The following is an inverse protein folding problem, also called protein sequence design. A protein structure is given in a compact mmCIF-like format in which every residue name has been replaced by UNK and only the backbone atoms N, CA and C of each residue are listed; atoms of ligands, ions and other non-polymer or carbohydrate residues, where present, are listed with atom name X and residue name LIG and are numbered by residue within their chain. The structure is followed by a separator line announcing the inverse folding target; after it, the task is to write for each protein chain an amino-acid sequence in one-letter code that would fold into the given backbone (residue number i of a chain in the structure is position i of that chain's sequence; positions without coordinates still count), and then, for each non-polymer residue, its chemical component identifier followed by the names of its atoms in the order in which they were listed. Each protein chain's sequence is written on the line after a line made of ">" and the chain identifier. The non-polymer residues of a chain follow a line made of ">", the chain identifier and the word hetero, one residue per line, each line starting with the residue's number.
data_IF_447074065661
#
_entry.id   IF_447074065661
#
_cell.length_a   1.000
_cell.length_b   1.000
_cell.length_c   1.000
_cell.angle_alpha   90.00
_cell.angle_beta   90.00
_cell.angle_gamma   90.00
#
_symmetry.space_group_name_H-M   'P 1'
#
loop_
_entity.id
_entity.type
_entity.pdbx_description
1 polymer ?
#
# COMPACT_ATOMS: atom_id res chain seq x y z
N UNK A 1 22.16 22.56 8.28
CA UNK A 1 21.74 21.88 6.99
C UNK A 1 20.64 21.20 6.67
N UNK A 2 19.52 21.91 5.40
CA UNK A 2 18.21 21.66 5.15
C UNK A 2 17.80 20.57 4.74
N UNK A 3 16.78 20.12 5.49
CA UNK A 3 16.34 18.84 4.94
C UNK A 3 15.54 18.72 4.00
N UNK A 4 16.39 17.96 3.10
CA UNK A 4 15.40 17.75 1.81
C UNK A 4 14.51 16.65 2.15
N UNK A 5 12.99 17.37 1.68
CA UNK A 5 12.10 16.58 1.42
C UNK A 5 12.34 15.26 -0.09
N UNK A 6 12.35 14.79 0.11
CA UNK A 6 12.49 13.64 -0.59
C UNK A 6 10.76 13.16 -1.09
N UNK A 7 10.12 13.48 -2.02
CA UNK A 7 8.81 12.50 -2.52
C UNK A 7 9.15 11.47 -3.72
N UNK A 8 8.88 10.52 -3.14
CA UNK A 8 9.25 9.31 -4.28
C UNK A 8 7.35 8.52 -4.19
N UNK A 9 6.99 7.82 -5.25
CA UNK A 9 6.30 7.09 -5.48
C UNK A 9 6.72 5.25 -5.90
N UNK A 10 6.18 4.73 -5.22
CA UNK A 10 6.42 3.30 -5.45
C UNK A 10 5.34 2.60 -6.17
N UNK A 11 5.57 1.55 -6.71
CA UNK A 11 4.28 0.83 -7.89
C UNK A 11 4.76 -0.32 -8.38
N UNK A 12 3.79 -1.06 -8.03
CA UNK A 12 3.53 -3.10 -8.18
C UNK A 12 3.75 -3.06 -9.84
N UNK A 13 4.52 -3.77 -10.37
CA UNK A 13 4.54 -4.04 -12.16
C UNK A 13 3.74 -5.60 -11.87
N UNK A 14 2.53 -4.93 -13.21
CA UNK A 14 1.55 -6.23 -13.14
C UNK A 14 1.57 -7.35 -14.38
N UNK A 15 3.29 -7.31 -15.28
CA UNK A 15 3.49 -8.13 -15.92
C UNK A 15 4.62 -9.01 -15.62
N UNK A 16 5.57 -9.87 -16.26
CA UNK A 16 6.82 -10.33 -15.74
C UNK A 16 8.03 -9.57 -16.31
N UNK A 17 8.81 -9.66 -15.24
CA UNK A 17 9.62 -8.07 -15.30
C UNK A 17 10.53 -8.13 -16.75
N UNK A 18 10.76 -9.75 -17.35
CA UNK A 18 11.78 -9.77 -19.11
C UNK A 18 10.58 -8.44 -20.17
N UNK A 19 9.31 -9.05 -19.87
CA UNK A 19 8.42 -8.21 -20.50
C UNK A 19 8.44 -6.92 -20.15
N UNK A 20 8.26 -6.54 -19.07
CA UNK A 20 8.26 -5.22 -18.60
C UNK A 20 9.48 -4.55 -19.28
N UNK A 21 10.74 -5.20 -19.07
CA UNK A 21 12.17 -4.57 -19.79
C UNK A 21 11.93 -4.03 -21.47
N UNK A 22 11.33 -4.90 -22.01
CA UNK A 22 10.83 -5.00 -23.39
C UNK A 22 10.09 -3.98 -23.33
N UNK A 23 8.76 -3.92 -22.67
CA UNK A 23 8.06 -2.76 -23.23
C UNK A 23 8.51 -1.12 -22.74
N UNK A 24 9.73 -1.03 -21.72
CA UNK A 24 9.85 0.48 -21.12
C UNK A 24 11.30 0.24 -22.33
N UNK A 25 12.29 -0.24 -23.11
CA UNK A 25 13.04 0.24 -24.18
C UNK A 25 12.46 0.63 -25.24
N UNK A 26 10.79 -0.17 -25.27
CA UNK A 26 10.39 0.18 -26.53
C UNK A 26 9.66 0.93 -27.00
N UNK A 27 9.26 2.24 -25.61
CA UNK A 27 9.43 3.12 -24.84
C UNK A 27 10.63 4.48 -25.30
N UNK A 28 11.51 3.40 -25.61
CA UNK A 28 12.91 4.94 -25.79
C UNK A 28 13.37 4.90 -24.39
N UNK A 29 13.28 4.58 -23.32
CA UNK A 29 14.11 4.12 -21.89
C UNK A 29 15.41 4.05 -22.32
N UNK A 30 16.44 4.62 -21.78
CA UNK A 30 17.64 4.07 -21.87
C UNK A 30 18.52 3.56 -20.17
N UNK A 31 18.89 2.27 -20.10
CA UNK A 31 19.26 2.42 -18.96
C UNK A 31 20.83 2.78 -18.46
N UNK A 32 20.74 3.55 -17.80
CA UNK A 32 21.55 4.78 -16.86
C UNK A 32 22.61 4.17 -15.87
N UNK A 33 21.64 3.05 -14.94
CA UNK A 33 22.88 2.79 -13.97
C UNK A 33 22.23 1.25 -13.68
N UNK A 34 22.85 0.21 -13.00
CA UNK A 34 22.45 -0.87 -12.56
C UNK A 34 23.34 -1.29 -11.35
N UNK A 35 22.57 -1.65 -9.97
CA UNK A 35 23.04 -2.45 -9.25
C UNK A 35 21.85 -3.26 -8.20
N UNK A 36 22.99 -4.37 -7.35
CA UNK A 36 22.80 -4.70 -6.33
C UNK A 36 22.54 -4.22 -5.05
N UNK A 37 21.20 -4.31 -4.48
CA UNK A 37 21.34 -3.92 -2.62
C UNK A 37 21.22 -5.20 -2.01
N UNK A 38 21.68 -5.11 -0.73
CA UNK A 38 21.55 -6.07 0.28
C UNK A 38 21.35 -5.74 1.89
N UNK A 39 19.77 -5.49 2.14
CA UNK A 39 19.49 -5.01 3.13
C UNK A 39 19.41 -5.85 4.16
N UNK A 40 20.06 -5.85 5.45
CA UNK A 40 19.44 -6.81 6.64
C UNK A 40 19.12 -5.88 7.56
N UNK A 41 17.83 -6.17 8.36
CA UNK A 41 17.24 -4.94 8.98
C UNK A 41 17.00 -5.99 10.49
N UNK A 42 17.63 -4.95 11.19
CA UNK A 42 17.89 -5.33 12.88
C UNK A 42 16.80 -3.78 13.95
N UNK A 43 16.20 -4.70 14.78
CA UNK A 43 15.54 -3.94 15.72
C UNK A 43 16.33 -4.03 17.05
N UNK A 44 15.79 -3.32 18.04
CA UNK A 44 15.79 -3.50 19.10
C UNK A 44 15.54 -5.21 20.01
N UNK A 45 16.20 -5.82 20.85
CA UNK A 45 15.62 -7.34 21.30
C UNK A 45 14.04 -7.05 21.73
N UNK A 46 13.70 -6.04 22.40
CA UNK A 46 12.64 -5.89 23.55
C UNK A 46 11.75 -5.50 22.43
N UNK A 47 11.59 -5.04 21.82
CA UNK A 47 10.22 -5.14 20.34
C UNK A 47 9.72 -6.45 20.19
N UNK A 48 8.63 -6.90 21.00
CA UNK A 48 7.50 -7.40 20.29
C UNK A 48 7.52 -7.51 18.91
N UNK A 49 7.43 -8.36 18.13
CA UNK A 49 6.60 -7.95 17.04
C UNK A 49 5.36 -8.45 17.16
N UNK A 50 4.76 -8.81 18.01
CA UNK A 50 3.06 -9.62 18.00
C UNK A 50 2.73 -8.28 18.22
N UNK A 51 2.91 -7.58 19.25
CA UNK A 51 2.30 -6.21 20.06
C UNK A 51 2.36 -5.08 19.51
N UNK A 52 3.16 -5.02 18.38
CA UNK A 52 3.03 -3.50 17.01
C UNK A 52 2.92 -4.08 15.93
N UNK A 53 2.19 -3.03 15.47
CA UNK A 53 1.96 -2.97 13.56
C UNK A 53 3.36 -2.38 12.84
N UNK A 54 3.49 -3.18 11.99
CA UNK A 54 4.82 -3.55 11.06
C UNK A 54 5.77 -2.15 10.87
N UNK A 55 4.89 -0.91 10.83
CA UNK A 55 5.64 0.45 10.20
C UNK A 55 6.15 1.18 11.60
N UNK A 56 5.80 0.35 12.93
CA UNK A 56 6.31 0.96 14.22
C UNK A 56 7.14 0.39 14.48
N UNK A 57 6.94 -1.16 13.96
CA UNK A 57 8.65 -2.10 13.96
C UNK A 57 9.28 -1.28 13.17
N UNK A 58 9.06 -0.99 11.97
CA UNK A 58 10.67 -0.36 11.01
C UNK A 58 10.67 0.81 11.07
N UNK A 59 10.06 1.69 12.09
CA UNK A 59 10.92 2.60 12.56
C UNK A 59 12.16 2.76 13.42
N UNK A 60 11.74 1.65 14.12
CA UNK A 60 12.83 1.36 15.48
C UNK A 60 14.11 0.66 14.46
N UNK A 61 14.02 0.15 12.94
CA UNK A 61 14.88 -0.42 11.94
C UNK A 61 16.54 0.68 12.21
N UNK A 62 17.43 -0.64 12.12
CA UNK A 62 19.07 0.30 11.72
C UNK A 62 18.96 -1.22 10.48
N UNK A 63 19.67 -0.48 9.72
CA UNK A 63 20.25 -1.55 8.39
C UNK A 63 21.13 -1.69 7.91
N UNK A 64 21.62 -2.69 7.66
CA UNK A 64 23.23 -3.03 7.20
C UNK A 64 23.09 -3.05 5.73
N UNK A 65 23.35 -2.11 4.92
CA UNK A 65 23.01 -2.15 3.47
C UNK A 65 24.85 -2.30 2.96
N UNK A 66 24.43 -3.53 1.69
CA UNK A 66 25.24 -3.59 0.95
C UNK A 66 25.04 -3.51 -0.69
N UNK A 67 25.60 -2.49 -1.47
CA UNK A 67 25.28 -1.80 -2.39
C UNK A 67 26.55 -1.95 -3.41
N UNK A 68 26.02 -2.21 -4.77
CA UNK A 68 27.32 -3.07 -5.55
C UNK A 68 26.33 -2.33 -7.43
N UNK A 69 27.51 -1.18 -7.11
CA UNK A 69 27.17 -0.95 -8.61
C UNK A 69 27.92 -1.69 -9.79
N UNK A 70 26.70 -2.16 -10.83
CA UNK A 70 27.07 -3.05 -11.63
C UNK A 70 27.91 -2.47 -12.90
N UNK A 71 27.32 -1.25 -12.76
CA UNK A 71 28.03 -0.53 -14.51
C UNK A 71 29.23 0.55 -13.60
N UNK A 72 28.98 0.59 -12.36
CA UNK A 72 30.51 1.39 -11.90
C UNK A 72 31.72 0.65 -10.83
N UNK A 73 31.18 -0.89 -10.86
CA UNK A 73 32.08 -1.49 -10.16
C UNK A 73 31.85 -1.01 -8.78
N UNK A 74 31.66 0.12 -8.56
CA UNK A 74 31.94 0.51 -7.04
C UNK A 74 31.17 -0.03 -5.51
N UNK A 75 31.82 -0.50 -5.04
CA UNK A 75 30.93 -0.94 -3.45
C UNK A 75 30.54 -0.37 -2.64
N UNK A 76 29.57 0.21 -1.83
CA UNK A 76 29.00 1.28 -0.80
C UNK A 76 28.30 0.02 0.77
N UNK A 77 29.77 0.26 1.55
CA UNK A 77 28.65 -0.97 2.68
C UNK A 77 28.25 0.16 3.75
N UNK A 78 27.19 0.05 3.96
CA UNK A 78 26.52 1.49 5.54
C UNK A 78 26.09 0.65 6.70
N UNK A 79 25.87 1.67 7.89
CA UNK A 79 24.85 1.32 8.36
C UNK A 79 24.11 2.67 8.29
N UNK A 80 22.26 2.29 7.69
CA UNK A 80 21.90 3.29 7.82
C UNK A 80 20.78 3.21 9.06
N UNK A 81 19.94 4.69 9.52
CA UNK A 81 18.95 4.95 10.10
C UNK A 81 17.91 5.65 9.39
N UNK A 82 16.81 4.90 9.14
CA UNK A 82 16.01 6.29 8.59
C UNK A 82 15.11 6.63 9.52
N UNK A 83 14.69 7.76 9.99
CA UNK A 83 13.53 8.41 10.33
C UNK A 83 12.83 8.77 9.74
N UNK A 84 11.07 8.58 9.43
CA UNK A 84 9.84 8.74 8.62
C UNK A 84 9.08 9.72 9.82
N UNK A 85 8.45 10.59 9.30
CA UNK A 85 7.36 11.10 9.80
C UNK A 85 5.99 10.80 8.71
N UNK A 86 4.81 10.95 9.43
CA UNK A 86 3.95 10.47 8.75
C UNK A 86 2.67 11.15 9.08
N UNK A 87 1.85 11.88 8.11
CA UNK A 87 0.42 12.36 8.21
C UNK A 87 -0.42 11.57 9.39
N UNK A 88 -1.64 12.38 9.87
CA UNK A 88 -2.57 11.26 9.98
C UNK A 88 -3.27 10.58 8.40
N UNK A 89 -3.15 10.32 7.40
CA UNK A 89 -3.47 10.07 6.96
C UNK A 89 -2.06 8.14 6.27
N UNK A 90 -1.31 8.88 7.14
CA UNK A 90 0.02 7.68 6.92
C UNK A 90 0.42 7.82 5.81
N UNK A 91 0.79 9.19 5.20
CA UNK A 91 1.39 9.44 4.24
C UNK A 91 2.87 10.15 4.63
N UNK A 92 4.28 9.77 4.21
CA UNK A 92 5.18 10.20 4.74
C UNK A 92 5.57 11.98 4.30
N UNK A 93 5.45 12.23 5.22
CA UNK A 93 5.80 13.95 5.27
C UNK A 93 7.52 14.11 5.21
N UNK A 94 8.04 13.29 5.98
CA UNK A 94 9.58 13.75 5.54
C UNK A 94 10.19 12.68 6.23
N UNK A 95 11.28 12.27 5.38
CA UNK A 95 12.56 11.03 5.96
C UNK A 95 13.49 12.13 6.01
N UNK A 96 14.38 11.80 7.13
CA UNK A 96 15.41 11.68 7.45
C UNK A 96 16.48 10.49 7.22
N UNK A 97 17.69 10.55 7.14
CA UNK A 97 18.34 9.06 6.98
C UNK A 97 20.15 9.55 7.12
N UNK A 98 20.31 8.84 8.47
CA UNK A 98 21.80 8.98 8.88
C UNK A 98 22.33 7.29 8.56
N UNK A 99 23.60 7.77 7.49
CA UNK A 99 24.37 6.85 7.14
C UNK A 99 25.67 7.04 7.52
N UNK A 100 26.20 6.14 7.66
CA UNK A 100 27.63 5.68 8.08
C UNK A 100 28.06 4.51 7.56
N UNK A 101 29.14 5.09 6.92
CA UNK A 101 30.58 4.04 6.17
C UNK A 101 31.13 3.15 6.92
N UNK A 102 30.84 1.62 6.59
CA UNK A 102 31.84 0.33 7.66
C UNK A 102 32.86 -0.33 6.72
N UNK A 103 33.28 -0.68 7.14
CA UNK A 103 34.65 -1.70 6.48
C UNK A 103 33.81 -2.83 6.42
N UNK A 104 33.38 -3.66 7.25
CA UNK A 104 32.76 -5.12 7.39
C UNK A 104 31.15 -5.50 7.37
N UNK A 105 30.57 -6.03 6.75
CA UNK A 105 28.99 -6.02 6.19
C UNK A 105 29.14 -7.27 7.86
N UNK A 106 29.41 -8.22 8.00
CA UNK A 106 29.52 -9.09 9.64
C UNK A 106 29.66 -8.57 10.69
N UNK A 107 30.76 -7.29 10.51
CA UNK A 107 31.09 -7.20 11.92
C UNK A 107 30.48 -6.34 12.13
N UNK A 108 29.70 -5.46 11.47
CA UNK A 108 28.53 -4.50 11.66
C UNK A 108 27.42 -5.27 12.28
N UNK A 109 26.68 -6.61 11.94
CA UNK A 109 25.96 -7.59 12.14
C UNK A 109 26.16 -7.88 13.84
N UNK A 110 27.26 -8.35 13.83
CA UNK A 110 27.95 -8.80 15.13
C UNK A 110 27.93 -7.40 16.22
N UNK A 111 28.38 -6.91 15.87
CA UNK A 111 28.25 -5.22 16.63
C UNK A 111 26.77 -5.08 16.82
N UNK A 112 26.00 -4.86 16.25
CA UNK A 112 24.39 -4.62 15.92
C UNK A 112 23.65 -6.23 17.20
N UNK A 113 23.81 -6.99 16.89
CA UNK A 113 23.66 -8.28 17.91
C UNK A 113 24.05 -8.14 19.12
N UNK A 114 25.78 -7.76 19.57
CA UNK A 114 26.29 -7.31 20.74
C UNK A 114 26.03 -6.00 21.99
N UNK A 115 25.16 -5.15 20.84
CA UNK A 115 24.46 -4.33 21.87
C UNK A 115 23.07 -4.19 21.72
N UNK A 116 22.22 -5.65 21.55
CA UNK A 116 20.94 -5.40 21.98
C UNK A 116 19.93 -5.52 20.78
N UNK A 117 20.33 -5.70 19.52
CA UNK A 117 19.69 -5.91 18.26
C UNK A 117 19.55 -7.43 18.06
N UNK A 118 18.50 -7.66 17.41
CA UNK A 118 17.88 -8.90 16.83
C UNK A 118 17.51 -8.73 15.57
N UNK A 119 18.09 -9.17 14.34
CA UNK A 119 17.76 -9.44 12.69
C UNK A 119 16.40 -9.90 12.54
N UNK A 120 15.58 -9.11 12.01
CA UNK A 120 14.12 -9.16 11.16
C UNK A 120 13.77 -9.76 9.85
N UNK A 121 14.61 -9.65 9.04
CA UNK A 121 14.32 -9.32 7.82
C UNK A 121 16.03 -9.41 6.86
N UNK A 122 15.91 -9.88 5.97
CA UNK A 122 16.21 -9.62 4.73
C UNK A 122 16.22 -9.28 3.48
N UNK A 123 16.08 -7.98 2.79
CA UNK A 123 16.11 -8.00 1.99
C UNK A 123 17.04 -7.58 0.44
N UNK A 124 16.66 -8.43 -0.14
CA UNK A 124 17.93 -8.24 -1.54
C UNK A 124 17.73 -8.26 -2.74
N UNK A 125 17.69 -6.88 -3.96
CA UNK A 125 16.96 -6.62 -4.74
C UNK A 125 18.50 -6.63 -5.91
N UNK A 126 17.96 -6.38 -7.25
CA UNK A 126 18.47 -6.03 -8.73
C UNK A 126 17.64 -5.11 -9.05
N UNK A 127 18.30 -3.77 -9.08
CA UNK A 127 17.75 -2.63 -8.88
C UNK A 127 18.73 -2.48 -10.50
N UNK A 128 17.78 -1.42 -11.63
CA UNK A 128 18.06 -1.29 -12.93
C UNK A 128 17.27 0.15 -13.47
N UNK A 129 17.90 1.51 -13.30
CA UNK A 129 17.57 2.47 -13.45
C UNK A 129 17.68 3.10 -14.83
N UNK A 130 16.19 3.48 -15.23
CA UNK A 130 16.24 3.83 -16.88
C UNK A 130 15.93 5.13 -17.15
N UNK A 131 16.13 5.61 -17.76
CA UNK A 131 15.70 7.67 -18.03
C UNK A 131 15.58 7.70 -19.56
N UNK A 132 14.51 8.49 -19.94
CA UNK A 132 14.02 8.91 -21.23
C UNK A 132 13.50 10.64 -20.77
N UNK A 133 14.49 11.65 -21.89
CA UNK A 133 13.91 13.11 -22.19
C UNK A 133 14.60 13.91 -20.65
N UNK A 134 15.12 13.05 -19.50
CA UNK A 134 15.24 13.82 -18.47
C UNK A 134 14.91 12.89 -16.81
N UNK A 135 13.83 11.83 -17.17
CA UNK A 135 12.62 10.92 -16.71
C UNK A 135 13.51 10.03 -16.11
N UNK A 136 13.30 9.99 -15.05
CA UNK A 136 14.37 8.46 -14.56
C UNK A 136 13.32 7.72 -13.92
N UNK A 137 13.49 6.88 -13.72
CA UNK A 137 12.63 5.36 -12.79
C UNK A 137 13.92 4.19 -12.74
N UNK A 138 13.20 3.75 -11.45
CA UNK A 138 13.99 3.01 -10.92
C UNK A 138 13.09 1.18 -11.42
N UNK A 139 14.09 0.40 -11.52
CA UNK A 139 12.90 -0.73 -11.49
C UNK A 139 13.63 -1.70 -10.40
N UNK A 140 13.17 -2.26 -9.97
CA UNK A 140 13.32 -3.02 -8.98
C UNK A 140 12.89 -4.88 -9.02
N UNK A 141 13.77 -5.35 -8.81
CA UNK A 141 13.32 -6.79 -8.63
C UNK A 141 13.85 -7.60 -7.38
N UNK A 142 12.86 -7.60 -6.14
CA UNK A 142 12.93 -7.87 -5.18
C UNK A 142 13.12 -9.31 -5.26
N UNK A 143 14.53 -10.23 -4.64
CA UNK A 143 14.03 -11.76 -4.40
C UNK A 143 13.01 -12.28 -3.61
N UNK A 144 12.38 -13.03 -3.99
CA UNK A 144 11.32 -13.71 -3.72
C UNK A 144 9.70 -12.33 -3.05
N UNK A 145 10.18 -11.36 -3.96
CA UNK A 145 8.88 -10.06 -3.44
C UNK A 145 8.40 -9.59 -4.75
N UNK A 146 7.84 -8.82 -4.59
CA UNK A 146 7.26 -7.75 -6.03
C UNK A 146 7.99 -7.26 -6.65
N UNK A 147 7.94 -7.17 -8.27
CA UNK A 147 8.64 -6.25 -8.68
C UNK A 147 8.02 -4.58 -8.93
N UNK A 148 8.89 -3.70 -8.46
CA UNK A 148 8.25 -2.70 -8.46
C UNK A 148 8.57 -1.42 -9.27
N UNK A 149 8.52 -0.72 -9.57
CA UNK A 149 9.20 0.91 -10.03
C UNK A 149 9.19 2.23 -8.57
N UNK A 150 9.77 2.59 -8.47
CA UNK A 150 10.13 4.07 -7.60
C UNK A 150 10.80 4.70 -8.49
N UNK A 151 10.21 6.05 -8.67
CA UNK A 151 10.59 7.54 -9.06
C UNK A 151 10.55 8.37 -7.99
N UNK A 152 11.39 9.23 -8.22
CA UNK A 152 12.03 10.10 -6.76
C UNK A 152 11.81 11.72 -7.50
N UNK A 153 11.17 12.88 -6.60
CA UNK A 153 11.31 13.98 -7.18
C UNK A 153 12.70 14.67 -7.22
N UNK A 154 14.05 13.88 -6.32
CA UNK A 154 15.02 14.42 -6.43
C UNK A 154 15.84 14.16 -8.31
N UNK A 155 15.71 12.82 -8.57
CA UNK A 155 16.36 12.52 -9.74
C UNK A 155 15.05 13.30 -10.62
N UNK A 156 13.82 13.79 -10.45
CA UNK A 156 13.04 14.24 -11.63
C UNK A 156 12.39 15.68 -11.42
N UNK A 157 13.77 16.61 -11.17
CA UNK A 157 13.56 18.03 -10.80
C UNK A 157 11.80 18.75 -11.43
N UNK A 158 11.72 18.69 -12.36
CA UNK A 158 10.99 19.42 -13.25
C UNK A 158 9.49 18.60 -12.97
N UNK A 159 9.45 17.53 -12.33
CA UNK A 159 7.95 16.91 -11.59
C UNK A 159 8.87 17.03 -9.62
N UNK A 160 8.20 18.10 -9.04
CA UNK A 160 8.37 18.41 -7.89
C UNK A 160 7.26 18.01 -6.89
N UNK A 161 6.22 17.51 -7.82
CA UNK A 161 5.15 16.72 -6.51
C UNK A 161 4.61 15.49 -6.96
N UNK A 162 3.72 15.02 -5.73
CA UNK A 162 3.57 13.48 -6.55
C UNK A 162 2.39 13.14 -7.29
N UNK A 163 1.64 14.54 -7.58
CA UNK A 163 0.46 14.31 -8.41
C UNK A 163 1.19 14.66 -10.13
N UNK A 164 2.45 15.12 -9.52
CA UNK A 164 2.86 15.43 -11.46
C UNK A 164 3.66 14.01 -11.21
N UNK A 165 4.28 13.07 -10.57
CA UNK A 165 4.99 11.89 -10.93
C UNK A 165 4.05 10.80 -11.22
N UNK A 166 2.94 11.08 -10.28
CA UNK A 166 1.70 10.05 -10.95
C UNK A 166 0.65 10.39 -12.15
N UNK A 167 1.02 11.59 -12.51
CA UNK A 167 0.60 11.50 -14.01
C UNK A 167 1.31 11.30 -14.83
N UNK A 168 2.72 11.49 -14.46
CA UNK A 168 3.35 11.21 -15.75
C UNK A 168 3.91 9.51 -16.13
N UNK A 169 3.63 8.85 -14.82
CA UNK A 169 3.64 7.48 -14.99
C UNK A 169 2.66 6.71 -15.59
N UNK A 170 1.44 7.47 -15.68
CA UNK A 170 0.25 7.07 -15.97
C UNK A 170 0.02 7.35 -17.48
N UNK A 171 0.98 8.37 -17.79
CA UNK A 171 0.95 8.53 -19.22
C UNK A 171 2.07 8.33 -20.23
N UNK A 172 2.81 7.28 -19.24
CA UNK A 172 3.65 5.81 -19.97
C UNK A 172 2.56 5.22 -20.55
N UNK A 173 1.75 4.70 -19.99
CA UNK A 173 0.75 3.44 -20.67
C UNK A 173 1.79 2.24 -20.58
N UNK A 174 2.10 2.05 -18.68
CA UNK A 174 3.17 0.46 -19.00
C UNK A 174 2.20 -0.23 -17.61
N UNK A 175 2.53 -1.62 -18.32
CA UNK A 175 1.78 -2.16 -17.60
C UNK A 175 2.27 -2.13 -15.60
N UNK A 176 1.48 -1.52 -15.12
CA UNK A 176 1.73 -1.24 -13.24
C UNK A 176 0.08 -1.43 -12.81
N UNK A 177 0.03 -1.50 -11.49
CA UNK A 177 -1.10 -0.95 -10.50
C UNK A 177 -1.55 -0.35 -10.06
N UNK A 178 -2.53 0.89 -10.79
CA UNK A 178 -2.81 1.92 -10.24
C UNK A 178 -3.31 2.10 -8.84
N UNK A 179 -4.06 1.11 -8.59
CA UNK A 179 -4.54 1.64 -7.07
C UNK A 179 -3.65 1.64 -6.20
N UNK A 180 -2.63 1.68 -5.81
CA UNK A 180 -1.40 1.92 -5.00
C UNK A 180 0.18 2.35 -5.63
N UNK A 181 0.47 4.17 -5.26
CA UNK A 181 1.11 4.87 -5.86
C UNK A 181 1.94 4.65 -4.47
N UNK A 182 1.81 3.93 -3.81
CA UNK A 182 3.01 4.09 -2.15
C UNK A 182 3.30 2.61 -1.71
N UNK A 183 3.74 2.12 -2.56
CA UNK A 183 4.15 0.33 -2.03
C UNK A 183 5.12 0.97 -1.44
N UNK A 184 5.05 0.03 -0.02
CA UNK A 184 6.18 0.67 1.10
C UNK A 184 6.86 -1.20 1.34
N UNK A 185 7.91 -1.40 0.03
CA UNK A 185 8.60 -2.31 0.31
C UNK A 185 8.71 -3.43 1.59
N UNK A 186 9.72 -2.36 2.54
CA UNK A 186 10.07 -3.06 3.79
C UNK A 186 8.55 -3.67 4.40
N UNK A 187 7.56 -2.58 4.63
CA UNK A 187 6.08 -3.16 5.36
C UNK A 187 6.11 -4.72 4.53
N UNK A 188 5.33 -4.06 3.08
CA UNK A 188 4.98 -6.07 2.56
C UNK A 188 6.20 -6.92 2.72
N UNK A 189 7.16 -7.19 2.74
CA UNK A 189 8.54 -7.84 2.91
C UNK A 189 8.32 -8.33 4.76
N UNK A 190 8.26 -7.61 5.45
CA UNK A 190 8.14 -7.87 7.31
C UNK A 190 6.92 -8.48 7.20
N UNK A 191 5.12 -8.30 6.80
CA UNK A 191 4.18 -8.67 6.83
C UNK A 191 4.01 -10.38 6.19
N UNK A 192 4.86 -10.18 5.18
CA UNK A 192 4.86 -11.83 4.41
C UNK A 192 5.33 -12.42 5.63
N UNK A 193 6.84 -12.30 6.57
CA UNK A 193 7.48 -12.98 7.51
C UNK A 193 6.46 -13.04 8.35
N UNK A 194 5.90 -12.18 9.18
CA UNK A 194 4.83 -12.19 10.54
C UNK A 194 4.35 -12.74 10.13
N UNK A 195 3.55 -12.56 9.11
CA UNK A 195 2.05 -14.08 8.77
C UNK A 195 2.64 -15.39 8.93
N UNK A 196 3.67 -15.56 7.85
CA UNK A 196 3.52 -16.55 8.22
C UNK A 196 4.48 -17.35 9.75
N UNK A 197 4.88 -16.45 10.63
CA UNK A 197 5.04 -16.75 12.09
C UNK A 197 3.69 -17.65 13.10
N UNK A 198 2.38 -16.13 12.56
CA UNK A 198 1.08 -15.95 13.25
C UNK A 198 0.64 -16.96 12.67
N UNK A 199 0.09 -17.04 11.64
CA UNK A 199 -0.46 -18.20 11.32
C UNK A 199 -2.05 -17.60 11.09
N UNK A 200 -2.02 -16.17 11.22
CA UNK A 200 -2.85 -14.97 11.08
C UNK A 200 -3.38 -14.74 9.65
N UNK A 201 -4.25 -14.92 8.94
CA UNK A 201 -4.76 -14.57 7.68
C UNK A 201 -5.51 -13.43 7.86
N UNK A 202 -4.97 -12.40 7.43
CA UNK A 202 -5.81 -11.49 7.49
C UNK A 202 -6.77 -11.27 6.65
N UNK A 203 -7.83 -11.25 7.39
CA UNK A 203 -9.40 -10.85 6.29
C UNK A 203 -9.46 -9.75 5.64
N UNK A 204 -9.42 -9.46 4.64
CA UNK A 204 -9.67 -8.26 3.81
C UNK A 204 -11.10 -8.33 3.36
N UNK A 205 -11.88 -7.15 3.15
CA UNK A 205 -12.76 -7.13 2.48
C UNK A 205 -13.01 -5.71 1.58
N UNK A 206 -13.88 -5.81 0.56
CA UNK A 206 -13.99 -4.67 -0.11
C UNK A 206 -15.24 -4.60 -0.85
N UNK A 207 -15.99 -2.77 -0.18
CA UNK A 207 -17.08 -2.81 -1.10
C UNK A 207 -17.04 -1.53 -0.97
N UNK A 208 -18.64 -0.94 -1.24
CA UNK A 208 -19.23 0.46 -1.75
C UNK A 208 -19.88 1.56 -0.69
N UNK A 209 -19.36 2.37 -0.47
CA UNK A 209 -20.66 3.91 -0.47
C UNK A 209 -21.20 4.16 -1.00
N UNK A 210 -22.52 3.32 -1.74
CA UNK A 210 -23.08 3.31 -3.20
C UNK A 210 -23.97 4.81 -2.88
N UNK A 211 -24.37 5.76 -3.77
CA UNK A 211 -24.92 7.11 -3.35
C UNK A 211 -25.85 7.51 -4.86
N UNK A 212 -27.14 7.40 -4.37
CA UNK A 212 -28.07 8.14 -5.49
C UNK A 212 -29.29 9.08 -4.80
N UNK A 213 -29.43 10.08 -6.00
CA UNK A 213 -30.48 11.60 -5.31
C UNK A 213 -30.00 11.60 -4.18
N UNK A 214 -29.13 12.25 -3.34
CA UNK A 214 -28.46 12.71 -2.00
C UNK A 214 -29.18 11.65 -1.26
N UNK A 215 -28.96 10.22 -1.59
CA UNK A 215 -29.25 9.26 -0.14
C UNK A 215 -27.52 8.43 -0.35
N UNK A 216 -27.66 7.63 0.38
CA UNK A 216 -26.80 6.32 0.82
C UNK A 216 -27.68 5.13 0.77
N UNK A 217 -27.08 3.74 -0.04
CA UNK A 217 -27.56 2.74 0.30
C UNK A 217 -26.98 1.79 1.76
N UNK A 218 -27.53 1.20 2.41
CA UNK A 218 -27.26 0.48 3.79
C UNK A 218 -27.59 -1.00 3.43
N UNK A 219 -26.77 -1.87 3.92
CA UNK A 219 -27.36 -3.02 4.07
C UNK A 219 -27.76 -3.36 5.12
N UNK A 220 -28.51 -4.42 5.85
CA UNK A 220 -28.51 -5.48 6.95
C UNK A 220 -28.23 -6.89 7.07
N UNK A 221 -27.28 -7.23 7.05
CA UNK A 221 -26.48 -8.41 7.18
C UNK A 221 -27.80 -9.33 8.05
N UNK A 222 -27.74 -10.51 7.76
CA UNK A 222 -28.32 -11.52 8.65
C UNK A 222 -28.15 -11.88 10.11
N UNK A 223 -27.22 -11.41 10.37
CA UNK A 223 -26.83 -11.56 11.61
C UNK A 223 -27.37 -9.86 12.24
N UNK A 224 -28.10 -8.68 11.89
CA UNK A 224 -29.03 -7.63 12.16
C UNK A 224 -28.23 -6.85 12.33
N UNK A 225 -26.41 -6.50 11.71
CA UNK A 225 -25.85 -5.32 11.20
C UNK A 225 -26.01 -4.81 9.99
N UNK A 226 -25.80 -3.08 10.14
CA UNK A 226 -26.77 -2.68 9.26
C UNK A 226 -25.15 -1.84 8.91
N UNK A 227 -25.03 -1.78 7.83
CA UNK A 227 -23.60 -1.14 7.18
C UNK A 227 -23.48 -0.99 5.53
N UNK A 228 -22.69 -0.70 4.86
CA UNK A 228 -22.03 -0.72 3.11
C UNK A 228 -21.98 -2.12 2.91
N UNK A 229 -22.19 -2.80 1.92
CA UNK A 229 -22.32 -3.92 1.22
C UNK A 229 -20.56 -4.07 0.68
N UNK A 230 -20.38 -5.47 0.99
CA UNK A 230 -18.81 -5.57 1.27
C UNK A 230 -18.71 -7.02 1.00
N UNK A 231 -18.21 -7.82 0.28
CA UNK A 231 -17.35 -9.13 0.83
C UNK A 231 -15.92 -9.32 1.25
N UNK A 232 -15.79 -10.81 1.02
CA UNK A 232 -14.24 -10.88 1.05
C UNK A 232 -13.24 -11.00 -0.28
N UNK A 233 -12.10 -10.56 -0.13
CA UNK A 233 -11.30 -10.31 -1.63
C UNK A 233 -11.06 -11.69 -1.82
N UNK A 234 -11.42 -12.24 -3.13
CA UNK A 234 -11.02 -13.68 -3.69
C UNK A 234 -9.67 -13.99 -3.92
N UNK A 235 -9.10 -14.66 -4.37
CA UNK A 235 -7.46 -14.85 -5.38
C UNK A 235 -8.44 -14.68 -6.70
N UNK A 236 -7.14 -13.89 -7.08
CA UNK A 236 -6.74 -12.79 -8.47
C UNK A 236 -7.80 -11.43 -8.71
N UNK A 237 -8.60 -11.55 -7.92
CA UNK A 237 -9.50 -10.03 -7.90
C UNK A 237 -8.37 -8.97 -7.22
N UNK A 238 -8.84 -7.77 -8.05
CA UNK A 238 -8.10 -6.57 -7.53
C UNK A 238 -9.95 -6.24 -6.06
N UNK A 239 -9.16 -4.98 -5.97
CA UNK A 239 -10.75 -4.00 -4.95
C UNK A 239 -11.67 -3.42 -5.48
N UNK A 240 -11.24 -3.34 -6.65
CA UNK A 240 -12.13 -2.78 -6.67
C UNK A 240 -13.16 -3.73 -7.46
N UNK A 241 -12.94 -4.88 -8.29
CA UNK A 241 -13.45 -5.74 -8.71
C UNK A 241 -14.14 -5.93 -8.11
N UNK A 242 -13.56 -6.92 -6.61
CA UNK A 242 -14.37 -7.06 -5.24
C UNK A 242 -15.45 -6.87 -5.02
N UNK A 243 -15.43 -5.21 -4.97
CA UNK A 243 -16.28 -4.30 -4.57
C UNK A 243 -17.62 -4.14 -5.17
N UNK A 244 -17.11 -4.55 -6.66
CA UNK A 244 -18.06 -4.01 -7.85
C UNK A 244 -19.20 -5.55 -7.58
N UNK A 245 -18.39 -6.66 -7.99
CA UNK A 245 -19.09 -7.87 -7.77
C UNK A 245 -19.62 -8.35 -6.39
N UNK A 246 -19.86 -7.97 -5.04
CA UNK A 246 -19.99 -7.82 -3.77
C UNK A 246 -21.36 -6.95 -3.93
N UNK A 247 -21.19 -5.62 -4.42
CA UNK A 247 -22.76 -4.48 -4.27
C UNK A 247 -23.31 -5.90 -5.38
N UNK A 248 -23.22 -5.94 -6.43
CA UNK A 248 -23.73 -7.17 -7.20
C UNK A 248 -24.90 -8.11 -6.86
N UNK A 249 -23.70 -9.26 -6.04
CA UNK A 249 -24.15 -10.23 -5.21
C UNK A 249 -25.08 -9.76 -4.02
N UNK A 250 -24.90 -8.62 -3.09
CA UNK A 250 -25.60 -8.93 -2.24
C UNK A 250 -27.16 -7.69 -2.29
N UNK A 251 -26.93 -6.82 -3.41
CA UNK A 251 -28.18 -5.94 -3.73
C UNK A 251 -28.57 -5.98 -4.77
N UNK A 252 -27.98 -6.41 -5.69
CA UNK A 252 -28.28 -6.78 -7.81
C UNK A 252 -28.12 -5.20 -8.08
N UNK A 253 -27.78 -4.30 -7.75
CA UNK A 253 -27.34 -3.10 -8.60
C UNK A 253 -26.28 -2.74 -9.40
N UNK A 254 -26.04 -2.20 -10.22
CA UNK A 254 -25.28 -1.33 -10.84
C UNK A 254 -24.24 -0.88 -10.75
N UNK A 255 -22.85 -0.62 -10.64
CA UNK A 255 -22.64 0.76 -10.02
C UNK A 255 -21.32 1.42 -10.54
N UNK A 256 -20.83 2.40 -10.30
CA UNK A 256 -19.69 3.24 -11.01
C UNK A 256 -18.61 3.63 -9.84
N UNK A 257 -17.86 2.74 -10.15
CA UNK A 257 -16.99 3.16 -8.64
C UNK A 257 -15.99 4.29 -8.90
N UNK A 258 -16.11 5.27 -8.25
CA UNK A 258 -14.96 6.51 -8.22
C UNK A 258 -13.27 5.65 -7.60
N UNK A 259 -12.55 5.49 -8.22
CA UNK A 259 -11.41 4.98 -8.16
C UNK A 259 -9.85 6.08 -6.70
N UNK A 260 -10.57 6.98 -7.19
CA UNK A 260 -9.88 7.56 -6.26
C UNK A 260 -10.17 7.84 -4.77
N UNK A 261 -11.54 8.00 -4.72
CA UNK A 261 -12.52 7.84 -3.56
C UNK A 261 -12.09 6.53 -3.12
N UNK A 262 -10.98 6.14 -2.23
CA UNK A 262 -10.85 4.85 -1.74
C UNK A 262 -10.65 5.08 -0.34
N UNK A 263 -11.26 4.59 0.57
CA UNK A 263 -10.86 4.61 2.27
C UNK A 263 -10.79 3.27 2.91
N UNK A 264 -10.41 3.24 3.99
CA UNK A 264 -9.45 2.14 4.66
C UNK A 264 -10.34 2.02 6.38
N UNK A 265 -10.40 1.24 6.49
CA UNK A 265 -10.31 0.63 8.13
C UNK A 265 -9.91 -0.22 8.63
N UNK A 266 -8.93 -0.77 9.57
CA UNK A 266 -8.58 -2.11 10.27
C UNK A 266 -9.19 -2.16 11.75
N UNK A 267 -9.70 -2.83 12.18
CA UNK A 267 -9.96 -3.47 13.56
C UNK A 267 -9.50 -5.28 13.43
N UNK A 268 -10.12 -5.48 14.80
CA UNK A 268 -9.51 -7.44 15.11
C UNK A 268 -10.92 -7.60 15.23
N UNK A 269 -11.28 -8.95 14.91
CA UNK A 269 -12.51 -9.78 14.89
C UNK A 269 -12.54 -9.68 16.45
N UNK A 270 -13.69 -10.50 17.02
CA UNK A 270 -14.28 -11.50 18.10
C UNK A 270 -13.56 -12.57 17.86
N UNK A 271 -13.24 -13.39 16.77
CA UNK A 271 -12.43 -14.13 16.86
C UNK A 271 -10.88 -13.65 17.01
N UNK A 272 -10.32 -12.73 17.09
CA UNK A 272 -9.51 -12.43 17.35
C UNK A 272 -8.59 -12.02 16.11
N UNK A 273 -9.40 -12.08 14.64
CA UNK A 273 -8.08 -12.29 13.34
C UNK A 273 -8.19 -10.11 13.08
N UNK A 274 -7.19 -9.98 12.56
CA UNK A 274 -7.28 -8.59 11.66
C UNK A 274 -8.11 -8.45 10.58
N UNK A 275 -8.38 -7.59 10.61
CA UNK A 275 -9.04 -7.48 9.37
C UNK A 275 -9.07 -5.76 8.62
N UNK A 276 -9.09 -5.70 7.58
CA UNK A 276 -9.05 -4.83 7.17
C UNK A 276 -10.33 -4.65 6.25
N UNK A 277 -11.34 -3.48 6.18
CA UNK A 277 -12.49 -2.77 5.42
C UNK A 277 -11.84 -1.93 4.28
N UNK A 278 -12.28 -1.87 2.76
CA UNK A 278 -11.68 -1.36 2.09
C UNK A 278 -13.07 -0.45 0.86
N UNK A 279 -13.63 0.90 1.32
CA UNK A 279 -14.56 1.20 1.00
C UNK A 279 -14.61 2.30 -0.21
N UNK A 280 -15.14 2.12 -1.41
CA UNK A 280 -15.03 2.97 -2.54
C UNK A 280 -16.38 3.69 -2.46
N UNK A 281 -16.12 4.74 -2.54
CA UNK A 281 -17.52 6.11 -2.92
C UNK A 281 -18.51 5.17 -4.50
N UNK A 282 -19.29 5.20 -5.21
CA UNK A 282 -20.07 4.63 -5.96
C UNK A 282 -21.36 5.47 -6.69
N UNK A 283 -21.62 5.30 -7.79
CA UNK A 283 -22.81 5.99 -8.19
C UNK A 283 -23.39 4.90 -8.36
N UNK A 284 -25.35 4.54 -8.10
CA UNK A 284 -26.09 3.53 -8.47
C UNK A 284 -26.55 4.20 -9.85
N UNK A 285 -25.94 3.09 -10.90
CA UNK A 285 -26.02 3.45 -12.14
C UNK A 285 -27.24 2.74 -12.98
N UNK A 286 -27.49 1.49 -12.20
CA UNK A 286 -28.49 0.82 -12.88
C UNK A 286 -28.88 -0.46 -11.72
N UNK A 287 -29.70 -1.54 -12.53
CA UNK A 287 -30.01 -3.16 -11.71
C UNK A 287 -31.66 -2.26 -10.91
N UNK A 288 -32.28 -3.63 -10.13
CA UNK A 288 -33.12 -3.33 -9.35
C UNK A 288 -32.98 -4.27 -8.01
N UNK A 289 -32.98 -3.26 -6.75
CA UNK A 289 -32.32 -4.16 -5.42
C UNK A 289 -33.57 -5.29 -5.29
N UNK A 290 -32.51 -5.88 -5.56
CA UNK A 290 -32.65 -7.06 -4.78
C UNK A 290 -31.75 -8.14 -3.27
N UNK A 291 -31.99 -8.32 -2.30
CA UNK A 291 -31.68 -9.06 -1.14
C UNK A 291 -30.91 -10.21 -1.38
N UNK A 292 -29.77 -10.93 -1.49
CA UNK A 292 -29.24 -11.87 -0.89
C UNK A 292 -29.60 -12.50 0.04
N UNK A 293 -30.38 -13.51 -0.33
CA UNK A 293 -31.34 -13.69 0.69
C UNK A 293 -30.60 -14.74 2.22
N UNK A 294 -29.59 -14.89 1.66
CA UNK A 294 -28.63 -15.93 2.65
C UNK A 294 -27.69 -14.95 3.43
N UNK A 295 -27.57 -13.48 2.68
CA UNK A 295 -26.23 -12.66 3.99
C UNK A 295 -27.25 -11.23 4.17
N UNK A 296 -28.22 -10.96 3.46
CA UNK A 296 -28.67 -9.74 3.25
C UNK A 296 -30.04 -9.58 4.01
N UNK A 297 -30.78 -9.36 4.95
CA UNK A 297 -32.13 -9.39 5.39
C UNK A 297 -32.97 -8.23 4.83
N UNK A 298 -32.26 -6.74 4.85
CA UNK A 298 -32.69 -5.59 4.54
C UNK A 298 -32.03 -4.80 3.46
N UNK A 299 -32.25 -3.91 2.82
CA UNK A 299 -31.73 -2.92 1.84
C UNK A 299 -32.59 -1.93 1.76
N UNK A 300 -31.36 -0.45 2.19
CA UNK A 300 -32.67 0.97 2.63
C UNK A 300 -31.32 1.88 1.92
N UNK A 301 -32.34 2.96 1.04
CA UNK A 301 -31.38 4.55 0.73
C UNK A 301 -32.13 5.41 2.15
N UNK A 302 -31.44 5.46 2.42
CA UNK A 302 -31.19 6.73 3.54
C UNK A 302 -30.62 7.82 3.35
N UNK A 303 -31.06 8.79 3.94
CA UNK A 303 -30.57 10.25 3.85
C UNK A 303 -29.06 10.03 4.58
N UNK A 304 -28.60 10.97 4.89
CA UNK A 304 -26.96 10.64 5.10
C UNK A 304 -26.97 10.75 6.82
N UNK A 305 -27.93 11.20 7.56
CA UNK A 305 -27.79 11.75 9.09
C UNK A 305 -28.50 10.27 9.25
N UNK A 306 -29.78 9.93 8.78
CA UNK A 306 -30.54 8.78 8.84
C UNK A 306 -29.11 7.51 8.71
N UNK A 307 -28.47 7.27 8.24
CA UNK A 307 -27.91 6.34 7.50
C UNK A 307 -26.13 6.76 9.24
N UNK A 308 -26.18 7.81 9.34
CA UNK A 308 -25.23 7.79 10.72
C UNK A 308 -25.74 7.25 11.83
N UNK A 309 -26.85 7.35 12.20
CA UNK A 309 -28.24 7.08 13.20
C UNK A 309 -27.70 5.35 12.61
N UNK A 310 -28.14 4.71 11.76
CA UNK A 310 -28.52 3.42 11.35
C UNK A 310 -27.36 2.39 11.38
N UNK A 311 -26.12 2.88 11.12
CA UNK A 311 -24.64 2.07 10.88
C UNK A 311 -24.16 2.01 12.52
N UNK A 312 -24.35 0.21 12.43
CA UNK A 312 -24.19 -0.21 13.56
C UNK A 312 -22.87 -0.35 14.56
N UNK A 313 -21.59 -0.25 13.74
CA UNK A 313 -20.65 -0.07 14.24
C UNK A 313 -19.66 0.96 14.19
N UNK A 314 -19.05 1.78 15.37
CA UNK A 314 -18.83 3.23 15.23
C UNK A 314 -17.37 3.34 14.24
N UNK A 315 -16.63 2.40 13.99
CA UNK A 315 -15.39 2.36 12.82
C UNK A 315 -16.37 2.86 11.56
N UNK A 316 -17.45 2.43 10.91
CA UNK A 316 -17.87 2.47 9.89
C UNK A 316 -18.60 3.72 10.40
N UNK A 317 -19.31 3.74 11.09
CA UNK A 317 -19.85 5.64 11.14
C UNK A 317 -19.11 6.72 11.56
N UNK A 318 -18.20 6.64 12.09
CA UNK A 318 -16.57 7.55 11.96
C UNK A 318 -16.29 7.99 10.74
N UNK A 319 -15.86 6.81 10.10
CA UNK A 319 -15.43 7.18 8.86
C UNK A 319 -16.51 7.43 7.86
N UNK A 320 -17.77 7.33 7.99
CA UNK A 320 -19.04 7.82 6.98
C UNK A 320 -18.82 9.44 7.31
N UNK A 321 -18.82 9.62 8.72
CA UNK A 321 -18.91 10.72 9.42
C UNK A 321 -17.53 11.67 8.35
N UNK A 322 -16.68 11.33 8.82
CA UNK A 322 -15.33 11.96 7.74
C UNK A 322 -15.44 12.41 6.08
N UNK A 323 -16.01 11.23 5.84
CA UNK A 323 -16.12 10.97 4.38
C UNK A 323 -16.98 12.46 3.98
N UNK A 324 -18.07 12.51 4.85
CA UNK A 324 -19.19 13.76 4.45
C UNK A 324 -18.59 15.58 4.83
N UNK A 325 -17.67 15.29 5.99
CA UNK A 325 -16.93 16.84 6.57
C UNK A 325 -16.34 17.01 5.34
N UNK A 326 -15.81 16.16 4.39
CA UNK A 326 -14.71 16.60 3.55
C UNK A 326 -15.40 16.73 1.80
N UNK A 327 -16.89 16.15 2.40
CA UNK A 327 -17.60 16.87 0.80
C UNK A 327 -17.03 15.80 -0.25
N UNK A 328 -16.70 14.42 -0.42
CA UNK A 328 -16.12 13.84 -0.94
C UNK A 328 -17.33 12.45 -1.65
N UNK A 329 -18.42 13.17 -1.07
CA UNK A 329 -19.84 12.53 -1.95
C UNK A 329 -20.48 13.40 -1.98
#
# INVERSE_FOLDING_TARGET
>A
MSLKESNEITVKIKCELNEFYKIVKEKGFKIIDKFSMDDTYFIPKEVDLNEINTRDILSKAVLVRDIIGKMSNRRTKLITFKSKNFDKSGNILNQEAVNCDILEIEDAKKLLKAIGYKEIMNIKEDDVVYEKDGFQLAIKDIKNGDNLIEIETEENKELDTIEKLIKKINELEIPIYTDNYFVKKAEVELDKILNKSTNKEREKSCGCIITKDNKVLLIKQTKGHWGFPKGHIEKNETEIETAISEVKEETNLDVEVDANKRYTMEYVTDKGKQKQVVLFVAKCIGGKIKAQECEVNDIKWLDFDEAIETITYDNTRELFKEILKERKI
#
